data_IF_391717230197
#
_entry.id   IF_391717230197
#
_cell.length_a   1.000
_cell.length_b   1.000
_cell.length_c   1.000
_cell.angle_alpha   90.00
_cell.angle_beta   90.00
_cell.angle_gamma   90.00
#
_symmetry.space_group_name_H-M   'P 1'
#
loop_
_entity.id
_entity.type
_entity.pdbx_description
1 polymer ?
#
# COMPACT_ATOMS: atom_id res chain seq x y z
N UNK A 1 -23.08 7.12 -17.97
CA UNK A 1 -23.27 6.36 -16.59
C UNK A 1 -21.78 5.71 -16.88
N UNK A 2 -20.63 5.82 -15.76
CA UNK A 2 -19.77 5.52 -15.55
C UNK A 2 -19.34 3.53 -15.51
N UNK A 3 -18.93 3.00 -16.59
CA UNK A 3 -19.02 1.55 -16.57
C UNK A 3 -18.61 0.75 -14.79
N UNK A 4 -18.94 -0.33 -14.59
CA UNK A 4 -18.82 -0.90 -13.55
C UNK A 4 -17.35 -1.33 -13.25
N UNK A 5 -16.50 -1.75 -14.73
CA UNK A 5 -14.92 -1.88 -14.92
C UNK A 5 -14.42 -0.45 -14.53
N UNK A 6 -14.61 1.06 -15.12
CA UNK A 6 -14.25 1.89 -15.01
C UNK A 6 -14.10 2.15 -13.11
N UNK A 7 -15.25 1.95 -12.54
CA UNK A 7 -14.91 2.57 -11.62
C UNK A 7 -13.97 1.34 -10.70
N UNK A 8 -14.42 0.12 -10.96
CA UNK A 8 -12.84 -0.57 -10.06
C UNK A 8 -11.70 -0.60 -10.67
N UNK A 9 -11.23 -0.14 -11.53
CA UNK A 9 -9.93 0.64 -12.41
C UNK A 9 -9.75 1.35 -11.35
N UNK A 10 -10.58 2.94 -11.20
CA UNK A 10 -10.11 3.41 -10.30
C UNK A 10 -9.87 3.68 -9.07
N UNK A 11 -10.92 2.73 -8.22
CA UNK A 11 -10.38 2.19 -7.16
C UNK A 11 -9.13 1.24 -6.74
N UNK A 12 -8.61 0.79 -7.73
CA UNK A 12 -7.11 0.29 -7.72
C UNK A 12 -6.54 1.28 -7.88
N UNK A 13 -6.64 2.10 -8.88
CA UNK A 13 -5.37 3.49 -8.76
C UNK A 13 -5.74 4.39 -7.76
N UNK A 14 -6.92 4.59 -6.95
CA UNK A 14 -6.88 4.89 -5.52
C UNK A 14 -6.15 3.99 -4.51
N UNK A 15 -5.83 2.76 -4.74
CA UNK A 15 -5.22 2.00 -3.69
C UNK A 15 -3.60 2.16 -3.73
N UNK A 16 -3.12 2.35 -5.82
CA UNK A 16 -2.15 2.58 -5.42
C UNK A 16 -1.36 3.90 -5.34
N UNK A 17 -2.33 4.79 -4.91
CA UNK A 17 -2.20 5.87 -4.68
C UNK A 17 -1.75 6.38 -2.80
N UNK A 18 -2.86 5.75 -2.19
CA UNK A 18 -2.58 5.67 -1.08
C UNK A 18 -1.74 4.88 -0.62
N UNK A 19 -1.19 3.46 -1.17
CA UNK A 19 -0.01 2.67 -0.88
C UNK A 19 1.84 3.51 -0.56
N UNK A 20 1.76 3.99 -2.09
CA UNK A 20 3.02 5.22 -2.07
C UNK A 20 2.73 5.91 -1.04
N UNK A 21 1.62 6.67 -0.93
CA UNK A 21 1.31 8.16 0.14
C UNK A 21 1.53 8.06 1.18
N UNK A 22 1.14 6.53 2.19
CA UNK A 22 1.26 6.04 3.61
C UNK A 22 2.60 5.41 3.72
N UNK A 23 3.57 5.24 2.58
CA UNK A 23 4.74 4.96 3.01
C UNK A 23 6.00 6.31 3.53
N UNK A 24 5.14 7.03 2.66
CA UNK A 24 6.07 8.51 2.65
C UNK A 24 5.59 9.60 4.24
N UNK A 25 4.57 9.49 4.70
CA UNK A 25 4.24 10.01 5.42
C UNK A 25 5.23 10.61 6.60
N UNK A 26 5.49 9.91 7.10
CA UNK A 26 6.36 9.65 8.28
C UNK A 26 7.41 10.50 7.91
N UNK A 27 8.09 10.55 6.93
CA UNK A 27 9.38 11.17 6.46
C UNK A 27 9.13 12.52 6.43
N UNK A 28 7.94 13.58 6.15
CA UNK A 28 7.61 14.88 6.15
C UNK A 28 6.79 14.65 7.59
N UNK A 29 6.30 13.96 8.22
CA UNK A 29 6.07 14.10 9.90
C UNK A 29 7.70 14.36 10.85
N UNK A 30 8.52 13.68 10.88
CA UNK A 30 9.23 13.12 11.39
C UNK A 30 10.03 14.84 11.32
N UNK A 31 10.50 15.47 10.01
CA UNK A 31 10.88 16.72 9.67
C UNK A 31 10.15 18.02 9.88
N UNK A 32 9.51 17.97 9.68
CA UNK A 32 8.44 19.07 10.29
C UNK A 32 7.89 19.66 11.64
N UNK A 33 8.19 17.93 12.57
CA UNK A 33 7.07 18.39 13.84
C UNK A 33 7.93 17.04 14.90
N UNK A 34 8.08 15.70 14.59
CA UNK A 34 8.58 15.15 15.27
C UNK A 34 10.34 15.13 15.95
N UNK A 35 10.90 15.89 15.24
CA UNK A 35 12.67 16.28 15.57
C UNK A 35 12.13 17.47 16.44
N UNK A 36 11.33 18.67 16.44
CA UNK A 36 11.19 19.31 17.64
C UNK A 36 10.32 19.26 19.18
N UNK A 37 9.30 18.07 18.64
CA UNK A 37 8.36 17.63 19.52
C UNK A 37 8.97 17.01 20.67
N UNK A 38 10.31 15.93 19.73
CA UNK A 38 10.92 14.63 20.82
C UNK A 38 11.71 15.03 21.31
N UNK A 39 12.70 16.11 20.78
CA UNK A 39 14.18 16.48 21.05
C UNK A 39 15.34 15.38 19.82
N UNK A 40 14.85 15.08 19.27
CA UNK A 40 15.73 14.30 18.41
C UNK A 40 16.37 14.93 17.35
N UNK A 41 17.15 14.50 16.45
CA UNK A 41 17.50 15.23 14.90
C UNK A 41 16.50 14.14 13.78
N UNK A 42 16.26 14.72 12.81
CA UNK A 42 15.83 13.91 12.11
C UNK A 42 16.54 12.43 11.47
N UNK A 43 17.93 12.56 11.55
CA UNK A 43 18.69 11.24 11.33
C UNK A 43 18.57 10.33 12.38
N UNK A 44 18.07 10.81 13.85
CA UNK A 44 17.95 10.01 14.94
C UNK A 44 16.78 9.52 14.37
N UNK A 45 15.37 9.87 14.07
CA UNK A 45 14.03 9.51 13.28
C UNK A 45 13.85 8.50 12.15
N UNK A 46 14.82 8.77 11.49
CA UNK A 46 14.82 7.53 10.43
C UNK A 46 15.19 6.16 10.49
N UNK A 47 15.65 5.91 11.25
CA UNK A 47 15.71 4.05 11.57
C UNK A 47 14.25 4.20 12.52
N UNK A 48 13.60 4.84 13.20
CA UNK A 48 12.36 3.91 13.22
C UNK A 48 11.25 3.70 11.87
N UNK A 49 11.71 4.07 10.79
CA UNK A 49 10.66 4.07 9.20
C UNK A 49 11.34 2.81 8.96
N UNK A 50 12.71 2.08 8.96
CA UNK A 50 13.51 1.50 8.37
C UNK A 50 12.84 0.18 8.44
N UNK A 51 11.86 -0.38 9.68
CA UNK A 51 10.93 -1.45 9.56
C UNK A 51 9.58 -1.63 8.82
N UNK A 52 8.94 -0.32 8.23
CA UNK A 52 7.97 0.12 7.71
C UNK A 52 8.67 -0.74 6.06
N UNK A 53 9.98 -0.30 5.43
CA UNK A 53 10.25 -0.38 4.62
C UNK A 53 10.31 -1.62 3.83
N UNK A 54 11.18 -2.58 5.20
CA UNK A 54 11.66 -3.44 5.25
C UNK A 54 10.56 -4.51 5.42
N UNK A 55 9.38 -4.25 5.75
CA UNK A 55 8.59 -5.39 6.02
C UNK A 55 7.24 -5.12 4.31
N UNK A 56 7.27 -3.68 4.23
CA UNK A 56 6.88 -3.93 2.39
C UNK A 56 7.78 -5.24 1.57
N UNK A 57 9.08 -4.76 1.82
CA UNK A 57 9.78 -5.28 1.24
C UNK A 57 9.28 -7.09 0.79
N UNK A 58 10.15 -7.12 2.16
CA UNK A 58 10.29 -8.80 2.38
C UNK A 58 8.55 -9.44 2.68
N UNK A 59 7.15 -8.98 3.04
CA UNK A 59 6.06 -9.40 2.85
C UNK A 59 5.30 -9.38 1.63
N UNK A 60 5.84 -8.50 0.23
CA UNK A 60 5.10 -8.58 -0.96
C UNK A 60 5.07 -10.20 -0.81
N UNK A 61 5.95 -10.84 -1.18
CA UNK A 61 5.74 -12.45 -1.63
C UNK A 61 5.13 -13.22 -1.04
N UNK A 62 4.89 -13.37 0.50
CA UNK A 62 3.91 -13.93 1.07
C UNK A 62 2.34 -13.59 0.96
N UNK A 63 2.39 -12.29 0.82
CA UNK A 63 0.95 -11.23 0.57
C UNK A 63 0.42 -11.88 -0.96
N UNK A 64 1.44 -12.25 -2.08
CA UNK A 64 1.00 -12.51 -3.11
C UNK A 64 0.30 -13.78 -3.06
N UNK A 65 1.13 -15.03 -2.21
CA UNK A 65 1.00 -16.32 -1.99
C UNK A 65 -0.76 -16.31 -1.66
N UNK A 66 -0.58 -15.10 -0.24
CA UNK A 66 -1.94 -15.28 0.35
C UNK A 66 -2.98 -15.16 -0.45
N UNK A 67 -2.48 -14.10 -1.25
CA UNK A 67 -3.94 -13.23 -2.55
C UNK A 67 -4.43 -14.52 -3.18
N UNK A 68 -3.54 -15.70 -3.62
CA UNK A 68 -3.63 -16.82 -4.92
C UNK A 68 -4.38 -17.42 -4.42
N UNK A 69 -4.30 -17.78 -2.78
CA UNK A 69 -5.26 -19.15 -1.28
C UNK A 69 -6.76 -17.96 -1.34
N UNK A 70 -6.32 -16.59 -1.03
CA UNK A 70 -7.40 -16.38 -0.39
C UNK A 70 -8.89 -15.48 -1.26
N UNK A 71 -8.30 -15.29 -2.65
CA UNK A 71 -8.69 -14.57 -3.50
C UNK A 71 -8.01 -13.08 -3.22
N UNK A 72 -7.86 -12.26 -4.63
CA UNK A 72 -7.11 -11.28 -4.70
C UNK A 72 -7.85 -9.99 -4.18
N UNK A 73 -9.28 -9.96 -4.71
CA UNK A 73 -10.46 -8.95 -4.16
C UNK A 73 -10.38 -9.43 -2.50
N UNK A 74 -10.45 -10.23 -2.14
CA UNK A 74 -10.73 -10.02 -0.30
C UNK A 74 -9.15 -9.63 0.00
N UNK A 75 -7.78 -9.98 -0.94
CA UNK A 75 -6.79 -9.05 -0.20
C UNK A 75 -6.46 -7.81 -0.13
N UNK A 76 -7.01 -7.49 -1.52
CA UNK A 76 -7.52 -6.16 -1.70
C UNK A 76 -8.32 -4.85 -0.53
N UNK A 77 -9.61 -5.77 0.05
CA UNK A 77 -10.09 -5.20 1.00
C UNK A 77 -9.37 -5.28 2.04
N UNK A 78 -8.28 -5.54 2.41
CA UNK A 78 -7.41 -6.50 3.99
C UNK A 78 -6.54 -5.26 3.75
N UNK A 79 -5.70 -5.07 2.68
CA UNK A 79 -5.14 -3.58 1.88
C UNK A 79 -5.58 -2.38 2.61
N UNK A 80 -7.34 -2.12 2.04
CA UNK A 80 -7.32 -1.03 2.33
C UNK A 80 -7.64 -0.75 3.84
N UNK A 81 -8.31 -1.70 5.03
CA UNK A 81 -8.92 -1.75 5.84
C UNK A 81 -7.15 -1.82 6.76
N UNK A 82 -6.24 -2.94 6.80
CA UNK A 82 -5.45 -3.32 7.25
C UNK A 82 -4.26 -1.85 7.63
N UNK A 83 -4.25 -1.38 6.25
CA UNK A 83 -3.29 0.08 5.92
C UNK A 83 -3.83 1.54 6.75
N UNK A 84 -5.21 1.44 6.58
CA UNK A 84 -6.19 2.47 6.95
C UNK A 84 -5.87 2.65 8.26
N UNK A 85 -6.07 1.07 9.30
CA UNK A 85 -5.95 1.01 10.97
C UNK A 85 -4.46 0.95 11.28
N UNK A 86 -3.95 0.31 10.42
CA UNK A 86 -2.20 0.64 10.70
C UNK A 86 -2.24 1.71 11.22
N UNK A 87 -2.55 2.98 10.14
CA UNK A 87 -2.24 4.57 10.10
C UNK A 87 -2.48 5.41 11.27
N UNK A 88 -3.94 4.85 11.60
CA UNK A 88 -4.85 5.45 12.13
C UNK A 88 -3.94 5.01 13.95
N UNK A 89 -3.47 4.14 14.33
CA UNK A 89 -3.04 3.26 15.16
C UNK A 89 -1.27 4.14 15.34
N UNK A 90 -0.48 4.25 14.37
CA UNK A 90 0.12 5.27 13.76
C UNK A 90 0.14 6.63 14.89
N UNK A 91 -0.93 7.18 14.40
CA UNK A 91 -1.16 8.66 15.14
C UNK A 91 -1.73 8.53 15.99
N UNK A 92 -1.72 7.71 17.12
CA UNK A 92 -1.74 7.63 18.37
C UNK A 92 -0.24 7.53 18.84
N UNK A 93 0.78 7.07 18.19
CA UNK A 93 2.07 7.45 18.94
C UNK A 93 2.40 7.88 19.82
N UNK A 94 3.06 7.75 21.06
CA UNK A 94 3.90 8.74 21.74
C UNK A 94 4.68 8.66 22.17
N UNK A 95 5.72 7.73 21.63
CA UNK A 95 7.34 7.37 21.48
C UNK A 95 7.74 7.00 19.73
N UNK A 96 9.23 7.07 20.06
CA UNK A 96 9.40 6.58 18.81
C UNK A 96 9.15 5.15 18.30
N UNK A 97 9.31 4.39 19.26
CA UNK A 97 9.16 2.61 18.86
C UNK A 97 7.81 2.65 18.66
N UNK A 98 6.66 3.47 18.93
CA UNK A 98 5.09 2.84 19.03
C UNK A 98 4.89 3.36 17.39
N UNK A 99 5.69 4.74 17.33
CA UNK A 99 5.57 5.17 15.95
C UNK A 99 6.22 3.69 14.85
N UNK A 100 7.47 3.46 15.27
CA UNK A 100 8.10 2.59 14.20
C UNK A 100 7.10 1.66 14.47
N UNK A 101 6.67 0.66 15.42
CA UNK A 101 6.00 -0.35 15.15
C UNK A 101 4.59 -0.21 14.24
N UNK A 102 4.05 1.13 14.44
CA UNK A 102 2.97 1.62 13.26
C UNK A 102 3.28 1.59 11.91
N UNK A 103 4.61 2.27 11.99
CA UNK A 103 5.00 2.31 10.50
C UNK A 103 5.33 0.75 9.67
N UNK A 104 5.76 -0.09 10.96
CA UNK A 104 6.10 -1.70 10.66
C UNK A 104 4.68 -2.05 10.35
N UNK A 105 3.57 -1.76 10.68
CA UNK A 105 2.20 -2.42 10.37
C UNK A 105 1.65 -1.46 9.34
N UNK A 106 2.04 -0.85 8.71
CA UNK A 106 1.68 0.28 7.53
C UNK A 106 2.69 -0.47 6.25
N UNK A 107 3.51 -1.21 6.75
CA UNK A 107 4.88 -1.99 5.48
C UNK A 107 3.96 -3.34 5.15
N UNK A 108 3.74 -3.51 6.44
CA UNK A 108 2.80 -5.22 6.31
C UNK A 108 2.08 -4.78 5.44
N UNK A 109 0.74 -4.01 5.76
CA UNK A 109 -0.49 -3.96 5.18
C UNK A 109 -0.12 -3.28 3.80
N UNK A 110 0.72 -2.29 3.28
CA UNK A 110 1.20 -1.85 1.94
C UNK A 110 1.82 -2.86 1.22
N UNK A 111 2.35 -4.02 1.37
CA UNK A 111 3.08 -4.93 1.15
C UNK A 111 2.15 -5.40 0.26
N UNK A 112 0.73 -5.70 0.30
CA UNK A 112 -0.31 -5.87 -0.33
C UNK A 112 -0.54 -5.66 -1.78
N UNK A 113 -0.43 -4.77 -2.02
CA UNK A 113 -0.82 -3.90 -3.31
C UNK A 113 -0.29 -4.18 -4.52
N UNK A 114 0.82 -4.17 -4.55
CA UNK A 114 1.86 -4.41 -5.70
C UNK A 114 1.48 -5.75 -6.26
N UNK A 115 1.70 -7.17 -5.37
CA UNK A 115 1.39 -8.25 -6.00
C UNK A 115 0.26 -8.33 -6.19
N UNK A 116 -0.60 -8.25 -5.85
CA UNK A 116 -2.02 -8.30 -5.88
C UNK A 116 -2.88 -7.29 -6.49
N UNK A 117 -2.88 -5.77 -6.51
CA UNK A 117 -3.45 -5.09 -7.14
C UNK A 117 -2.56 -5.27 -9.01
N UNK A 118 -1.53 -5.41 -8.82
CA UNK A 118 -1.04 -5.18 -10.35
C UNK A 118 -1.50 -6.37 -11.09
N UNK A 119 -1.55 -7.81 -10.42
CA UNK A 119 -2.22 -8.68 -10.93
C UNK A 119 -3.44 -8.80 -11.02
N UNK A 120 -4.15 -8.10 -10.65
CA UNK A 120 -5.76 -7.91 -10.86
C UNK A 120 -5.76 -7.28 -12.25
N UNK A 121 -5.00 -6.01 -12.24
CA UNK A 121 -4.56 -5.08 -13.78
C UNK A 121 -4.31 -6.10 -14.58
N UNK A 122 -2.68 -6.32 -14.82
CA UNK A 122 -2.59 -7.76 -15.76
C UNK A 122 -3.44 -8.78 -15.90
N UNK A 123 -4.18 -9.33 -15.06
CA UNK A 123 -5.06 -11.05 -15.20
C UNK A 123 -6.19 -10.21 -16.14
N UNK A 124 -7.24 -8.56 -15.57
CA UNK A 124 -8.50 -8.76 -16.29
C UNK A 124 -8.79 -7.91 -17.27
N UNK A 125 -7.83 -7.21 -17.85
CA UNK A 125 -8.38 -6.12 -18.89
C UNK A 125 -6.95 -6.40 -20.49
N UNK A 126 -7.37 -6.80 -21.06
CA UNK A 126 -6.93 -6.86 -22.34
C UNK A 126 -5.52 -5.97 -23.15
N UNK A 127 -5.62 -4.74 -22.73
CA UNK A 127 -5.25 -3.57 -22.71
C UNK A 127 -3.68 -3.61 -21.61
N UNK A 128 -3.22 -4.16 -21.48
CA UNK A 128 -2.63 -4.74 -20.07
C UNK A 128 -1.80 -2.92 -19.90
N UNK A 129 -1.22 -3.16 -20.75
CA UNK A 129 0.11 -1.90 -20.71
C UNK A 129 -0.34 -0.18 -20.58
N UNK A 130 -1.75 -0.12 -21.31
CA UNK A 130 -1.81 1.06 -20.78
C UNK A 130 -2.38 1.09 -19.33
N UNK A 131 -3.17 -0.03 -19.10
CA UNK A 131 -3.80 0.28 -17.65
C UNK A 131 -2.71 0.61 -16.73
N UNK A 132 -1.67 -0.53 -16.97
CA UNK A 132 -0.18 -0.22 -16.01
C UNK A 132 0.15 1.20 -16.08
N UNK A 133 0.42 1.68 -16.74
CA UNK A 133 0.38 3.11 -17.37
C UNK A 133 -0.14 3.60 -16.34
N UNK A 134 -1.02 4.13 -16.41
CA UNK A 134 -2.44 4.38 -15.72
C UNK A 134 -2.54 4.28 -14.25
N UNK A 135 -2.21 3.06 -14.04
CA UNK A 135 -1.87 2.80 -12.71
C UNK A 135 -0.29 3.28 -12.14
N UNK A 136 0.80 3.22 -12.36
CA UNK A 136 1.84 3.88 -12.37
C UNK A 136 1.68 5.06 -12.37
N UNK A 137 1.08 6.14 -12.62
CA UNK A 137 0.46 7.46 -12.45
C UNK A 137 0.27 7.97 -11.21
N UNK A 138 -0.84 7.02 -10.82
CA UNK A 138 -1.33 7.28 -9.31
C UNK A 138 -0.61 7.09 -8.44
N UNK A 139 0.15 5.97 -8.47
CA UNK A 139 1.46 5.73 -7.35
C UNK A 139 2.26 7.02 -7.51
N UNK A 140 3.04 7.03 -8.46
CA UNK A 140 3.67 8.39 -8.85
C UNK A 140 2.73 9.74 -7.99
N UNK A 141 1.66 9.85 -8.24
CA UNK A 141 1.02 10.90 -7.87
C UNK A 141 1.03 11.10 -6.04
N UNK A 142 1.17 9.44 -5.56
CA UNK A 142 0.88 9.42 -4.47
C UNK A 142 2.55 9.83 -3.68
N UNK A 143 3.18 9.58 -4.38
CA UNK A 143 4.75 9.92 -3.96
C UNK A 143 4.79 11.23 -3.82
N UNK A 144 4.25 11.88 -4.78
CA UNK A 144 4.62 13.51 -5.36
C UNK A 144 3.64 14.04 -4.35
N UNK A 145 2.69 13.77 -4.39
CA UNK A 145 1.91 14.64 -3.29
C UNK A 145 1.78 14.26 -1.70
N UNK A 146 2.58 13.63 -1.46
CA UNK A 146 2.50 13.04 -0.22
C UNK A 146 3.15 13.95 0.60
N UNK A 147 4.62 14.69 0.43
CA UNK A 147 4.84 15.44 1.71
C UNK A 147 3.82 16.81 1.09
N UNK A 148 3.58 16.96 0.85
CA UNK A 148 2.44 18.38 0.35
C UNK A 148 1.64 18.50 0.97
N UNK A 149 0.49 17.28 0.99
CA UNK A 149 -0.52 16.51 1.52
C UNK A 149 -0.51 16.61 3.25
N UNK A 150 0.70 15.90 3.23
CA UNK A 150 0.71 15.42 4.69
C UNK A 150 1.45 17.39 5.44
N UNK A 151 2.06 17.82 4.84
CA UNK A 151 2.64 19.16 5.36
C UNK A 151 1.31 19.96 5.71
N UNK A 152 0.40 19.98 4.54
CA UNK A 152 -0.93 20.54 4.79
C UNK A 152 -2.02 20.30 5.93
N UNK A 153 -2.17 19.07 5.95
CA UNK A 153 -2.31 17.88 7.43
C UNK A 153 -1.85 18.72 8.79
N UNK A 154 -0.54 18.80 8.57
CA UNK A 154 0.07 19.23 9.75
C UNK A 154 -0.42 20.34 9.97
N UNK A 155 -0.15 21.65 9.23
CA UNK A 155 -0.90 22.91 9.62
C UNK A 155 -1.85 23.15 9.87
N UNK A 156 -2.68 22.44 9.29
CA UNK A 156 -4.57 22.38 9.56
C UNK A 156 -4.78 21.70 11.01
N UNK A 157 -4.47 20.70 11.23
CA UNK A 157 -4.26 20.01 12.66
C UNK A 157 -3.53 19.30 13.45
N UNK A 158 -2.11 18.99 13.00
CA UNK A 158 -1.07 18.57 13.70
C UNK A 158 -0.82 17.39 13.05
N UNK A 159 0.29 16.80 13.57
CA UNK A 159 1.25 15.86 12.80
C UNK A 159 0.20 14.02 12.73
N UNK A 160 -0.60 14.11 13.69
CA UNK A 160 -1.28 13.19 13.82
C UNK A 160 -2.68 13.17 12.72
N UNK A 161 -3.20 13.95 12.71
CA UNK A 161 -3.81 14.25 11.74
C UNK A 161 -3.37 13.73 10.02
N UNK A 162 -2.55 13.76 9.97
CA UNK A 162 -1.60 12.81 8.59
C UNK A 162 -2.03 11.54 8.74
N UNK A 163 -1.57 10.84 9.70
CA UNK A 163 -1.99 9.47 10.26
C UNK A 163 -3.60 9.22 9.72
N UNK A 164 -4.18 10.00 10.76
CA UNK A 164 -5.59 9.92 10.90
C UNK A 164 -6.94 10.31 9.94
N UNK A 165 -6.36 11.41 9.35
CA UNK A 165 -7.38 11.22 8.01
C UNK A 165 -7.27 10.37 7.11
N UNK A 166 -5.99 10.19 6.47
CA UNK A 166 -6.22 8.97 4.90
C UNK A 166 -6.03 7.42 5.73
N UNK A 167 -5.99 7.76 7.17
CA UNK A 167 -6.30 6.17 7.80
C UNK A 167 -7.98 5.84 7.49
N UNK A 168 -8.87 6.64 7.71
CA UNK A 168 -10.35 6.61 8.16
C UNK A 168 -10.38 6.82 6.34
N UNK A 169 -9.59 7.69 5.48
CA UNK A 169 -10.23 7.45 3.42
C UNK A 169 -10.23 5.58 3.35
N UNK A 170 -9.38 5.48 3.62
CA UNK A 170 -8.43 4.00 3.03
C UNK A 170 -9.50 3.10 4.16
N UNK A 171 -9.93 3.50 5.09
CA UNK A 171 -10.72 1.82 5.32
C UNK A 171 -12.43 2.75 4.80
N UNK A 172 -12.75 3.85 4.30
CA UNK A 172 -13.96 4.13 3.30
C UNK A 172 -13.80 3.42 2.10
N UNK A 173 -12.73 3.77 1.57
CA UNK A 173 -12.54 3.06 0.27
C UNK A 173 -12.67 1.63 0.17
N UNK A 174 -12.49 0.96 1.42
CA UNK A 174 -12.68 -0.24 1.29
C UNK A 174 -14.16 -0.94 1.26
N UNK A 175 -14.84 0.38 1.40
CA UNK A 175 -16.88 -0.34 1.26
C UNK A 175 -17.10 -0.29 -0.26
N UNK A 176 -16.59 0.92 -0.81
CA UNK A 176 -17.30 0.67 -2.42
C UNK A 176 -16.35 -0.09 -3.37
N UNK A 177 -15.02 -0.38 -2.85
CA UNK A 177 -14.13 -1.55 -3.61
C UNK A 177 -14.85 -3.06 -2.82
N UNK A 178 -15.28 -3.56 -1.88
CA UNK A 178 -16.12 -4.37 -1.58
C UNK A 178 -17.71 -4.70 -2.35
N UNK A 179 -18.45 -3.70 -2.63
CA UNK A 179 -19.41 -3.72 -3.48
C UNK A 179 -19.16 -3.87 -4.86
N UNK A 180 -18.72 -3.53 -5.39
CA UNK A 180 -17.70 -3.59 -6.67
C UNK A 180 -17.37 -5.29 -7.20
N UNK A 181 -16.61 -5.71 -6.06
CA UNK A 181 -15.57 -6.54 -6.31
C UNK A 181 -16.75 -8.01 -6.04
N UNK A 182 -17.59 -7.99 -5.26
CA UNK A 182 -18.47 -9.18 -4.92
C UNK A 182 -19.44 -9.89 -6.47
N UNK A 183 -19.38 -8.20 -7.08
CA UNK A 183 -19.93 -8.85 -8.52
C UNK A 183 -18.90 -9.07 -9.69
N UNK A 184 -18.25 -9.22 -9.59
CA UNK A 184 -16.80 -9.45 -10.58
C UNK A 184 -16.23 -10.81 -10.43
N UNK A 185 -16.23 -11.61 -11.37
CA UNK A 185 -15.80 -13.15 -11.37
C UNK A 185 -14.27 -12.64 -10.97
N UNK A 186 -13.86 -13.81 -9.94
CA UNK A 186 -12.74 -13.63 -9.76
C UNK A 186 -11.56 -14.57 -10.64
N UNK A 187 -10.38 -13.79 -10.49
CA UNK A 187 -9.38 -14.10 -11.99
C UNK A 187 -8.83 -15.60 -11.15
N UNK A 188 -8.56 -16.45 -11.90
CA UNK A 188 -7.87 -17.90 -11.82
C UNK A 188 -6.35 -17.20 -11.57
N UNK A 189 -6.12 -18.19 -10.25
CA UNK A 189 -4.54 -18.12 -9.84
C UNK A 189 -3.71 -18.30 -11.03
N UNK A 190 -2.82 -17.06 -10.88
CA UNK A 190 -1.54 -17.07 -11.43
C UNK A 190 -0.96 -18.64 -11.72
N UNK A 191 -0.89 -19.25 -12.63
CA UNK A 191 -0.40 -20.73 -12.70
C UNK A 191 -1.84 -21.75 -12.87
N UNK A 192 -2.86 -21.26 -12.70
CA UNK A 192 -3.86 -22.55 -12.95
C UNK A 192 -3.74 -23.21 -13.93
N UNK A 193 -3.91 -24.63 -14.01
CA UNK A 193 -4.13 -25.94 -14.82
C UNK A 193 -3.21 -25.77 -15.41
N UNK A 194 -1.49 -25.52 -15.58
CA UNK A 194 -0.69 -26.13 -16.50
C UNK A 194 0.80 -26.26 -15.28
N UNK A 195 0.43 -26.28 -14.16
CA UNK A 195 1.48 -26.31 -13.03
C UNK A 195 1.50 -28.43 -12.97
N UNK A 196 1.98 -28.71 -13.95
CA UNK A 196 2.14 -30.10 -13.34
C UNK A 196 4.05 -30.34 -13.08
N UNK A 197 4.68 -29.57 -12.96
CA UNK A 197 5.77 -29.24 -12.36
C UNK A 197 5.92 -28.49 -11.25
N UNK A 198 6.69 -28.44 -10.18
CA UNK A 198 6.97 -27.79 -9.14
C UNK A 198 8.01 -26.29 -9.48
N UNK A 199 7.53 -25.02 -9.20
CA UNK A 199 7.54 -23.65 -10.24
C UNK A 199 9.59 -24.11 -9.34
N UNK A 200 10.35 -23.92 -10.60
CA UNK A 200 11.85 -23.38 -10.31
C UNK A 200 12.26 -22.19 -10.31
N UNK A 201 12.11 -22.24 -8.32
CA UNK A 201 12.11 -20.67 -8.35
C UNK A 201 13.68 -20.07 -8.45
N UNK A 202 14.39 -20.78 -8.82
CA UNK A 202 16.23 -20.81 -9.32
C UNK A 202 15.84 -19.44 -9.96
N UNK A 203 15.15 -19.04 -11.05
CA UNK A 203 15.79 -18.22 -11.42
C UNK A 203 15.00 -16.81 -11.05
N UNK A 204 13.89 -16.73 -10.30
CA UNK A 204 13.59 -15.98 -9.24
C UNK A 204 14.50 -15.13 -8.18
N UNK A 205 15.28 -15.99 -7.80
CA UNK A 205 16.61 -15.38 -6.64
C UNK A 205 17.67 -14.75 -7.58
N UNK A 206 17.48 -14.77 -8.69
CA UNK A 206 18.62 -14.25 -9.48
C UNK A 206 18.07 -13.25 -9.89
N UNK A 207 16.57 -12.89 -10.11
CA UNK A 207 16.41 -11.77 -10.47
C UNK A 207 15.63 -10.65 -9.47
N UNK A 208 15.64 -11.14 -7.97
CA UNK A 208 15.37 -10.56 -6.85
C UNK A 208 17.09 -10.21 -6.69
N UNK A 209 18.36 -10.53 -6.92
CA UNK A 209 19.39 -10.59 -6.36
C UNK A 209 19.61 -8.89 -7.29
N UNK A 210 19.76 -9.08 -8.65
CA UNK A 210 19.77 -7.97 -10.01
C UNK A 210 19.52 -7.03 -9.30
N UNK A 211 17.58 -7.04 -8.68
CA UNK A 211 16.73 -5.85 -8.53
C UNK A 211 17.14 -5.04 -7.15
N UNK A 212 17.64 -5.61 -6.28
CA UNK A 212 18.48 -4.75 -5.35
C UNK A 212 20.19 -4.71 -5.02
#
# INVERSE_FOLDING_TARGET
MVSRDSKYFLLLNVGHFLDHYFMLIFATVAALTLSAGWGMSYAELLPYGAPGFTAFALCSLPMGMLADRWGRDHMMIVFFIGIGISSILTGFAQTPLQLGAGLLLIGIFGSIYHPVGLAIVTGRWKHTGMRLAVNGVWGNLGVGCAALVTGFMIDLAGWRAAFFIPGIISIFFAFPYLQISRNVEELPPVGGAAATKPADYGPLWRVLICVY
#
